data_IF_751778603149
#
_entry.id   IF_751778603149
#
_cell.length_a   1.000
_cell.length_b   1.000
_cell.length_c   1.000
_cell.angle_alpha   90.00
_cell.angle_beta   90.00
_cell.angle_gamma   90.00
#
_symmetry.space_group_name_H-M   'P 1'
#
loop_
_entity.id
_entity.type
_entity.pdbx_description
1 polymer ?
#
# COMPACT_ATOMS: atom_id res chain seq x y z
N UNK A 1 -4.88 55.09 -8.23
CA UNK A 1 -4.91 53.77 -9.10
C UNK A 1 -4.99 52.77 -8.01
N UNK A 2 -6.21 51.65 -7.71
CA UNK A 2 -6.32 51.52 -6.91
C UNK A 2 -5.60 50.00 -6.62
N UNK A 3 -4.80 49.81 -5.42
CA UNK A 3 -4.30 49.19 -4.90
C UNK A 3 -5.10 47.44 -4.33
N UNK A 4 -6.73 47.79 -4.21
CA UNK A 4 -7.54 47.08 -4.05
C UNK A 4 -7.64 45.96 -5.27
N UNK A 5 -7.56 45.98 -6.23
CA UNK A 5 -6.94 45.38 -7.65
C UNK A 5 -6.29 43.99 -7.39
N UNK A 6 -5.08 44.49 -6.83
CA UNK A 6 -4.22 43.31 -6.93
C UNK A 6 -4.32 42.35 -6.06
N UNK A 7 -4.98 42.35 -4.48
CA UNK A 7 -5.37 41.71 -3.63
C UNK A 7 -5.91 40.77 -4.33
N UNK A 8 -6.99 40.36 -5.40
CA UNK A 8 -7.78 39.81 -5.84
C UNK A 8 -7.06 38.65 -6.35
N UNK A 9 -5.90 39.22 -7.35
CA UNK A 9 -5.08 38.31 -8.25
C UNK A 9 -4.36 37.36 -7.75
N UNK A 10 -4.16 37.78 -6.18
CA UNK A 10 -3.17 36.54 -5.43
C UNK A 10 -4.10 35.35 -4.88
N UNK A 11 -5.15 35.32 -5.03
CA UNK A 11 -6.21 34.45 -4.26
C UNK A 11 -6.36 33.65 -5.75
N UNK A 12 -6.60 33.98 -6.48
CA UNK A 12 -7.05 33.21 -7.68
C UNK A 12 -6.14 31.73 -7.64
N UNK A 13 -5.14 32.05 -7.79
CA UNK A 13 -3.85 31.28 -7.41
C UNK A 13 -3.73 29.93 -7.05
N UNK A 14 -4.13 29.28 -5.90
CA UNK A 14 -4.35 28.43 -4.93
C UNK A 14 -5.42 27.30 -5.14
N UNK A 15 -6.03 27.39 -5.77
CA UNK A 15 -7.33 26.90 -5.83
C UNK A 15 -7.23 25.26 -6.52
N UNK A 16 -6.20 24.78 -7.74
CA UNK A 16 -6.55 24.33 -8.35
C UNK A 16 -5.02 22.76 -9.31
N UNK A 17 -4.90 22.65 -7.67
CA UNK A 17 -4.03 21.17 -8.10
C UNK A 17 -4.79 20.05 -6.99
N UNK A 18 -5.89 20.20 -7.19
CA UNK A 18 -6.05 19.29 -6.03
C UNK A 18 -6.52 18.06 -7.64
N UNK A 19 -5.66 17.31 -7.73
CA UNK A 19 -5.44 15.92 -8.31
C UNK A 19 -5.90 14.55 -7.64
N UNK A 20 -7.16 14.79 -7.33
CA UNK A 20 -7.74 13.40 -6.87
C UNK A 20 -7.64 12.69 -8.17
N UNK A 21 -6.93 11.53 -7.86
CA UNK A 21 -6.74 10.50 -8.37
C UNK A 21 -8.40 10.04 -8.34
N UNK A 22 -9.04 9.74 -9.17
CA UNK A 22 -10.33 9.39 -8.76
C UNK A 22 -10.51 7.52 -8.65
N UNK A 23 -9.27 7.41 -9.00
CA UNK A 23 -8.97 5.69 -9.18
C UNK A 23 -8.51 4.95 -7.95
N UNK A 24 -7.61 5.55 -7.22
CA UNK A 24 -7.05 5.32 -5.85
C UNK A 24 -7.86 5.38 -5.16
N UNK A 25 -8.91 4.21 -4.25
CA UNK A 25 -9.28 4.46 -3.00
C UNK A 25 -8.52 4.92 -1.78
N UNK A 26 -7.60 3.98 -1.88
CA UNK A 26 -6.38 3.91 -0.47
C UNK A 26 -4.68 4.16 -0.87
N UNK A 27 -3.76 4.69 -0.37
CA UNK A 27 -2.51 4.33 -0.36
C UNK A 27 -1.82 4.40 0.53
N UNK A 28 -1.58 3.93 1.65
CA UNK A 28 -1.21 3.87 2.48
C UNK A 28 0.06 3.21 2.77
N UNK A 29 0.82 3.56 3.37
CA UNK A 29 2.34 2.99 3.98
C UNK A 29 2.91 3.41 5.46
N UNK A 30 3.50 1.83 6.01
CA UNK A 30 3.35 1.87 7.74
C UNK A 30 5.32 2.04 7.37
N UNK A 31 6.22 2.55 8.53
CA UNK A 31 7.15 2.78 8.12
C UNK A 31 7.60 1.91 9.25
N UNK A 32 8.88 0.44 8.88
CA UNK A 32 9.16 0.22 9.92
C UNK A 32 10.73 0.36 10.97
N UNK A 33 10.23 -0.13 12.36
CA UNK A 33 11.21 0.79 13.03
C UNK A 33 12.16 0.42 12.87
N UNK A 34 13.49 0.83 12.57
CA UNK A 34 15.09 0.48 12.96
C UNK A 34 15.25 -0.84 11.44
N UNK A 35 14.23 -0.95 10.58
CA UNK A 35 14.32 -1.85 9.95
C UNK A 35 14.15 -2.95 10.03
N UNK A 36 13.71 -3.58 11.30
CA UNK A 36 13.20 -4.34 11.62
C UNK A 36 11.98 -4.80 12.33
N UNK A 37 11.66 -6.01 11.22
CA UNK A 37 10.18 -5.76 11.18
C UNK A 37 10.04 -7.31 12.02
N UNK A 38 9.10 -7.04 13.35
CA UNK A 38 8.72 -7.96 14.31
C UNK A 38 7.26 -8.68 13.77
N UNK A 39 7.38 -9.92 14.00
CA UNK A 39 5.53 -10.29 13.92
C UNK A 39 4.55 -9.86 14.36
N UNK A 40 5.30 -9.60 15.67
CA UNK A 40 3.89 -8.90 16.45
C UNK A 40 3.08 -7.56 16.12
N UNK A 41 4.32 -7.01 14.90
CA UNK A 41 3.70 -5.67 14.02
C UNK A 41 3.27 -5.77 13.07
N UNK A 42 2.15 -5.69 13.41
CA UNK A 42 1.06 -6.12 12.36
C UNK A 42 -0.01 -5.30 11.48
N UNK A 43 0.53 -3.91 10.58
CA UNK A 43 0.12 -2.62 10.80
C UNK A 43 -1.91 -2.96 10.24
N UNK A 44 -2.72 -2.32 9.92
CA UNK A 44 -3.83 -2.44 10.07
C UNK A 44 -3.94 -0.67 9.24
N UNK A 45 -4.83 -0.88 7.98
CA UNK A 45 -4.76 -0.51 7.17
C UNK A 45 -6.61 0.39 6.95
N UNK A 46 -7.03 1.06 7.53
CA UNK A 46 -8.84 1.39 7.45
C UNK A 46 -9.22 2.13 6.53
N UNK A 47 -10.19 1.88 5.79
CA UNK A 47 -10.92 2.23 4.35
C UNK A 47 -12.38 2.12 4.63
N UNK A 48 -13.04 3.49 4.04
CA UNK A 48 -14.21 2.84 3.83
C UNK A 48 -14.53 3.30 1.95
N UNK A 49 -15.58 1.79 1.85
CA UNK A 49 -16.14 1.89 0.85
C UNK A 49 -17.35 2.65 0.34
N UNK A 50 -17.81 3.27 -0.53
CA UNK A 50 -18.95 3.96 -1.14
C UNK A 50 -19.60 3.43 -2.41
N UNK A 51 -18.82 3.09 -3.17
CA UNK A 51 -18.82 2.19 -4.17
C UNK A 51 -18.82 0.44 -4.27
N UNK A 52 -19.69 -0.27 -4.37
CA UNK A 52 -20.01 -1.48 -4.64
C UNK A 52 -20.15 -2.08 -5.79
N UNK A 53 -20.31 -1.30 -6.52
CA UNK A 53 -20.64 -1.63 -8.41
C UNK A 53 -19.38 -2.29 -8.61
N UNK A 54 -18.52 -1.54 -8.26
CA UNK A 54 -16.78 -1.51 -8.90
C UNK A 54 -16.03 -2.73 -9.03
N UNK A 55 -15.35 -3.47 -9.23
CA UNK A 55 -14.14 -4.43 -8.74
C UNK A 55 -12.85 -3.52 -8.28
N UNK A 56 -12.19 -3.84 -7.52
CA UNK A 56 -10.84 -3.42 -6.62
C UNK A 56 -9.85 -4.36 -6.82
N UNK A 57 -8.48 -3.62 -7.49
CA UNK A 57 -7.34 -4.46 -7.20
C UNK A 57 -6.68 -3.59 -5.99
N UNK A 58 -5.90 -4.94 -5.03
CA UNK A 58 -5.09 -4.30 -4.11
C UNK A 58 -3.73 -5.13 -4.02
N UNK A 59 -3.04 -3.88 -3.69
CA UNK A 59 -1.35 -4.41 -3.88
C UNK A 59 -0.53 -4.08 -2.47
N UNK A 60 0.08 -4.77 -2.25
CA UNK A 60 1.38 -4.44 -1.34
C UNK A 60 2.65 -3.70 -2.13
N UNK A 61 2.57 -2.29 -0.96
CA UNK A 61 3.56 -2.07 -1.07
C UNK A 61 5.01 -2.24 -0.36
N UNK A 62 5.99 -2.70 -0.60
CA UNK A 62 7.32 -3.30 0.04
C UNK A 62 8.25 -2.35 0.20
N UNK A 63 8.81 -1.82 0.78
CA UNK A 63 10.36 -1.00 0.53
C UNK A 63 11.27 -1.54 1.52
N UNK A 64 12.41 -2.32 1.07
CA UNK A 64 13.55 -3.25 1.40
C UNK A 64 15.33 -2.49 1.27
N UNK A 65 15.99 -2.72 1.91
CA UNK A 65 17.28 -2.14 2.14
C UNK A 65 17.61 -3.45 0.91
N UNK A 66 18.49 -2.79 -0.15
CA UNK A 66 19.75 -3.56 -0.71
C UNK A 66 20.14 -4.70 0.48
N UNK A 67 20.75 -4.85 1.31
CA UNK A 67 20.72 -5.30 2.35
C UNK A 67 20.18 -6.49 2.96
N UNK A 68 18.34 -6.54 2.36
CA UNK A 68 17.33 -7.63 2.93
C UNK A 68 18.06 -8.84 2.03
N UNK A 69 18.18 -10.06 3.50
CA UNK A 69 19.10 -11.30 3.20
C UNK A 69 18.27 -12.24 2.44
N UNK A 70 16.85 -12.03 1.95
CA UNK A 70 15.81 -12.56 0.57
C UNK A 70 15.41 -12.42 -0.34
N UNK A 71 15.03 -13.34 -1.23
CA UNK A 71 14.96 -13.08 -2.76
C UNK A 71 14.06 -12.50 -2.47
N UNK A 72 13.03 -13.25 -1.62
CA UNK A 72 11.61 -13.21 -1.32
C UNK A 72 10.77 -12.86 -0.03
N UNK A 73 9.50 -12.59 0.23
CA UNK A 73 9.37 -12.03 1.32
C UNK A 73 7.97 -12.78 0.93
N UNK A 74 7.34 -13.60 2.28
CA UNK A 74 6.19 -14.39 2.92
C UNK A 74 5.15 -13.12 3.39
N UNK A 75 3.85 -12.66 3.11
CA UNK A 75 2.86 -11.75 3.56
C UNK A 75 1.77 -12.66 4.01
N UNK A 76 1.17 -12.17 5.12
CA UNK A 76 -0.49 -12.63 5.02
C UNK A 76 -1.38 -11.31 5.46
N UNK A 77 -2.31 -11.36 4.35
CA UNK A 77 -3.12 -10.15 4.69
C UNK A 77 -4.90 -10.30 5.37
N UNK A 78 -5.19 -10.03 6.36
CA UNK A 78 -6.54 -10.50 6.41
C UNK A 78 -7.32 -9.35 6.35
N UNK A 79 -8.49 -9.36 5.55
CA UNK A 79 -9.31 -8.16 4.94
C UNK A 79 -10.51 -8.13 5.96
N UNK A 80 -10.80 -7.25 6.74
CA UNK A 80 -12.49 -7.23 7.52
C UNK A 80 -13.13 -6.48 7.46
N UNK A 81 -14.38 -6.84 7.55
CA UNK A 81 -15.83 -6.07 7.25
C UNK A 81 -15.62 -5.04 8.44
N UNK A 82 -16.91 -4.25 8.01
CA UNK A 82 -17.89 -3.63 9.44
C UNK A 82 -17.71 -4.04 10.71
N UNK A 83 -17.94 -5.38 10.42
CA UNK A 83 -17.91 -6.56 11.87
C UNK A 83 -17.13 -7.18 12.39
N UNK A 84 -15.83 -6.64 11.76
CA UNK A 84 -14.62 -7.12 12.28
C UNK A 84 -14.51 -9.28 11.68
N UNK A 85 -15.44 -9.37 10.69
CA UNK A 85 -15.69 -10.30 9.85
C UNK A 85 -14.38 -10.56 8.99
N UNK A 86 -13.25 -11.50 8.96
CA UNK A 86 -12.91 -11.84 7.82
C UNK A 86 -13.52 -12.69 6.88
N UNK A 87 -13.13 -11.71 6.00
CA UNK A 87 -13.90 -12.08 4.20
C UNK A 87 -13.13 -12.10 3.34
N UNK A 88 -12.09 -12.12 3.41
CA UNK A 88 -10.94 -12.68 2.29
C UNK A 88 -9.17 -12.90 3.20
N UNK A 89 -8.66 -13.55 3.02
CA UNK A 89 -7.34 -13.87 3.57
C UNK A 89 -6.71 -14.96 2.93
N UNK A 90 -5.07 -14.16 2.72
CA UNK A 90 -3.91 -15.12 1.67
C UNK A 90 -2.76 -15.28 2.27
N UNK A 91 -2.48 -16.24 1.98
CA UNK A 91 -0.43 -16.01 2.20
C UNK A 91 0.47 -15.81 0.46
N UNK A 92 0.99 -14.94 0.52
CA UNK A 92 1.49 -14.48 -0.79
C UNK A 92 2.85 -14.57 -0.96
N UNK A 93 3.72 -15.03 -1.73
CA UNK A 93 4.66 -15.04 -1.44
C UNK A 93 5.33 -13.73 -3.16
N UNK A 94 6.15 -12.78 -2.54
CA UNK A 94 6.63 -11.84 -3.18
C UNK A 94 8.17 -12.07 -3.62
N UNK A 95 8.01 -11.95 -4.56
CA UNK A 95 9.55 -11.55 -4.94
C UNK A 95 10.21 -10.78 -5.39
N UNK A 96 10.97 -10.33 -4.55
CA UNK A 96 11.49 -8.78 -4.41
C UNK A 96 13.63 -8.77 -4.83
N UNK A 97 14.09 -9.75 -5.64
CA UNK A 97 15.01 -9.79 -6.63
C UNK A 97 14.90 -11.01 -6.84
N UNK A 98 15.99 -11.19 -8.02
CA UNK A 98 15.95 -12.45 -8.54
C UNK A 98 17.02 -13.51 -8.26
N UNK A 99 16.86 -14.40 -8.03
CA UNK A 99 16.80 -15.74 -6.62
C UNK A 99 18.16 -15.99 -7.30
N UNK A 100 19.13 -16.00 -8.57
CA UNK A 100 20.65 -16.03 -8.84
C UNK A 100 21.50 -14.82 -8.78
N UNK A 101 20.99 -13.70 -9.22
CA UNK A 101 21.79 -12.33 -9.22
C UNK A 101 21.65 -11.49 -8.30
N UNK A 102 20.66 -11.89 -7.74
CA UNK A 102 20.44 -10.87 -6.50
C UNK A 102 19.90 -9.39 -7.04
N UNK A 103 19.56 -9.42 -8.43
CA UNK A 103 18.86 -8.14 -8.84
C UNK A 103 17.60 -7.55 -8.29
N UNK A 104 17.56 -6.60 -7.85
CA UNK A 104 16.09 -6.92 -7.35
C UNK A 104 15.01 -6.27 -8.34
N UNK A 105 13.70 -6.90 -8.23
CA UNK A 105 12.66 -6.79 -9.22
C UNK A 105 11.69 -5.42 -9.36
N UNK A 106 12.07 -4.63 -8.17
CA UNK A 106 11.43 -3.12 -8.10
C UNK A 106 12.29 -2.11 -8.46
N UNK A 107 11.94 -0.39 -8.19
CA UNK A 107 12.37 0.54 -8.68
C UNK A 107 12.92 0.85 -7.48
N UNK A 108 14.51 1.72 -7.51
CA UNK A 108 14.79 2.45 -6.41
C UNK A 108 15.84 3.30 -6.12
N UNK A 109 15.98 3.93 -5.40
CA UNK A 109 17.10 4.97 -5.17
C UNK A 109 18.33 5.11 -4.05
N UNK A 110 19.41 4.59 -4.56
CA UNK A 110 20.50 4.07 -3.65
C UNK A 110 20.14 2.80 -3.04
N UNK A 111 20.18 2.65 -2.16
CA UNK A 111 19.92 1.60 -0.97
C UNK A 111 18.71 0.68 -0.94
N UNK A 112 17.78 1.77 -1.17
CA UNK A 112 16.40 1.36 -0.85
C UNK A 112 15.16 0.93 -2.72
N UNK A 113 14.81 -0.30 -2.39
CA UNK A 113 13.77 -0.95 -3.49
C UNK A 113 12.73 -0.69 -2.89
N UNK A 114 11.68 -0.32 -3.89
CA UNK A 114 10.25 0.34 -3.83
C UNK A 114 9.80 -1.11 -4.82
N UNK A 115 8.74 -2.13 -3.92
CA UNK A 115 8.28 -3.34 -4.80
C UNK A 115 6.66 -3.01 -4.59
N UNK A 116 5.54 -3.00 -5.59
CA UNK A 116 4.24 -3.04 -5.74
C UNK A 116 3.85 -4.20 -6.42
N UNK A 117 3.46 -4.93 -5.58
CA UNK A 117 3.14 -6.68 -6.08
C UNK A 117 1.32 -6.84 -5.49
N UNK A 118 0.90 -7.15 -6.87
CA UNK A 118 -0.74 -7.40 -6.19
C UNK A 118 -1.08 -8.48 -5.54
N UNK A 119 -1.88 -8.11 -4.62
CA UNK A 119 -2.23 -9.02 -2.94
C UNK A 119 -3.20 -9.71 -3.77
N UNK A 120 -4.41 -9.33 -4.67
CA UNK A 120 -5.88 -9.69 -5.36
C UNK A 120 -6.29 -9.08 -5.81
N UNK A 121 -7.01 -9.41 -7.40
CA UNK A 121 -7.05 -8.77 -8.18
C UNK A 121 -9.09 -8.80 -8.20
N UNK A 122 -9.52 -7.54 -9.02
CA UNK A 122 -10.74 -7.56 -9.29
C UNK A 122 -12.10 -8.11 -8.79
N UNK A 123 -11.74 -7.72 -7.19
CA UNK A 123 -12.53 -7.72 -5.37
C UNK A 123 -13.63 -6.74 -5.75
N UNK A 124 -14.87 -7.57 -5.28
CA UNK A 124 -15.83 -6.95 -5.54
C UNK A 124 -16.45 -6.25 -3.48
N UNK A 125 -16.67 -5.59 -3.04
CA UNK A 125 -16.65 -5.73 -1.69
C UNK A 125 -18.63 -5.61 -1.83
N UNK A 126 -18.64 -6.68 -0.70
CA UNK A 126 -20.08 -6.73 -0.59
C UNK A 126 -21.06 -5.97 -0.32
N UNK A 127 -20.93 -4.92 0.80
CA UNK A 127 -21.59 -3.74 1.06
C UNK A 127 -20.62 -2.49 1.75
N UNK A 128 -21.62 -1.51 1.50
CA UNK A 128 -20.93 -0.09 1.64
C UNK A 128 -20.51 -0.22 2.85
N UNK A 129 -19.09 0.48 3.39
CA UNK A 129 -18.50 0.98 4.76
C UNK A 129 -17.12 1.15 5.32
N UNK A 130 -17.08 0.75 6.28
CA UNK A 130 -15.22 0.57 7.04
C UNK A 130 -15.08 -0.72 6.87
N UNK A 131 -13.70 -0.77 6.21
CA UNK A 131 -12.99 -2.26 6.40
C UNK A 131 -11.90 -1.71 6.57
N UNK A 132 -10.89 -3.01 6.98
CA UNK A 132 -9.45 -2.84 7.43
C UNK A 132 -8.74 -4.35 6.88
N UNK A 133 -7.37 -3.68 6.57
CA UNK A 133 -6.76 -4.71 5.74
C UNK A 133 -5.29 -4.88 6.90
N UNK A 134 -5.17 -5.95 7.57
CA UNK A 134 -3.98 -6.25 8.24
C UNK A 134 -3.40 -6.58 7.68
N UNK A 135 -1.91 -6.73 7.65
CA UNK A 135 -0.46 -7.12 6.92
C UNK A 135 0.05 -7.89 7.99
N UNK A 136 0.49 -9.08 7.93
CA UNK A 136 1.46 -9.80 8.55
C UNK A 136 2.76 -10.40 7.86
N UNK A 137 3.83 -9.87 8.50
CA UNK A 137 5.09 -10.73 7.72
C UNK A 137 4.98 -12.36 8.55
N UNK A 138 5.35 -13.45 7.77
CA UNK A 138 5.37 -14.97 7.54
C UNK A 138 6.46 -15.23 7.38
N UNK A 139 7.75 -14.63 7.73
CA UNK A 139 9.31 -15.26 7.58
C UNK A 139 9.45 -16.00 8.64
N UNK A 140 10.39 -17.02 8.56
CA UNK A 140 10.93 -17.76 10.16
C UNK A 140 11.78 -16.63 10.68
N UNK A 141 11.97 -16.12 10.33
CA UNK A 141 13.03 -15.14 11.01
C UNK A 141 12.27 -13.83 11.86
N UNK A 142 12.75 -13.08 13.22
CA UNK A 142 11.66 -12.45 13.78
C UNK A 142 13.06 -12.14 14.45
N UNK A 143 13.21 -10.78 14.80
CA UNK A 143 12.46 -9.32 13.60
C UNK A 143 13.37 -10.06 12.16
N UNK A 144 12.67 -9.61 11.61
CA UNK A 144 12.60 -9.80 9.94
C UNK A 144 13.74 -8.48 9.57
N UNK A 145 14.94 -8.65 9.42
CA UNK A 145 15.69 -7.33 8.94
C UNK A 145 15.60 -6.60 7.92
N UNK A 146 16.46 -5.03 7.43
CA UNK A 146 16.05 -4.42 6.15
C UNK A 146 14.94 -4.35 5.35
N UNK A 147 13.76 -4.66 6.42
CA UNK A 147 12.09 -3.92 5.56
C UNK A 147 12.25 -2.74 6.35
N UNK A 148 12.02 -1.56 5.03
CA UNK A 148 12.11 -0.49 5.50
C UNK A 148 10.73 0.00 5.80
N UNK A 149 9.44 -0.47 4.84
CA UNK A 149 8.11 0.14 5.07
C UNK A 149 7.22 -1.52 4.39
N UNK A 150 5.86 -1.40 4.51
CA UNK A 150 4.72 -2.17 4.31
C UNK A 150 3.62 -1.29 4.01
N UNK A 151 3.40 -1.68 2.83
CA UNK A 151 1.72 -1.27 2.90
C UNK A 151 0.88 -1.16 2.07
N UNK A 152 -0.40 -0.71 1.62
CA UNK A 152 -1.52 -1.24 0.89
C UNK A 152 -1.95 -0.45 -0.13
N UNK A 153 -2.08 -0.13 -1.52
CA UNK A 153 -2.70 0.66 -2.43
C UNK A 153 -4.15 -0.23 -2.15
N UNK A 154 -5.33 0.44 -2.72
CA UNK A 154 -6.22 0.27 -3.33
C UNK A 154 -6.81 0.95 -4.64
N UNK A 155 -6.69 0.01 -5.84
CA UNK A 155 -7.05 0.85 -7.01
C UNK A 155 -8.38 0.18 -7.35
N UNK A 156 -9.47 1.25 -7.72
CA UNK A 156 -10.10 0.56 -8.72
C UNK A 156 -10.18 0.17 -10.34
N UNK A 157 -10.42 -1.16 -10.83
CA UNK A 157 -10.39 -1.47 -11.43
C UNK A 157 -10.75 -0.92 -12.85
N UNK A 158 -9.90 -0.73 -13.83
CA UNK A 158 -10.52 -0.21 -14.78
C UNK A 158 -11.09 -1.00 -15.30
N UNK A 159 -12.44 -0.75 -16.08
CA UNK A 159 -13.52 -1.33 -16.64
C UNK A 159 -12.38 -1.57 -18.13
N UNK A 160 -12.76 -2.79 -18.63
CA UNK A 160 -12.21 -3.20 -20.26
C UNK A 160 -13.02 -2.56 -21.22
#
# INVERSE_FOLDING_TARGET
MNKRVFFYFLFLGFAALQSCDDKTLMKENYNIKDGKWFVKDAPVFSFEVLDTLSSYNVFYNVRNNSSYPYYNLYLTHYLYDAKNKVIHQKLDELILSDATTGKPTGDGLGDINDHKVLAFKDFKFPHKGQYKIQVRQYMRQNPLPDVVSVGITIEKTLAK
#
